data_IF_577831521389
#
_entry.id   IF_577831521389
#
_cell.length_a   1.000
_cell.length_b   1.000
_cell.length_c   1.000
_cell.angle_alpha   90.00
_cell.angle_beta   90.00
_cell.angle_gamma   90.00
#
_symmetry.space_group_name_H-M   'P 1'
#
loop_
_entity.id
_entity.type
_entity.pdbx_description
1 polymer ?
#
# COMPACT_ATOMS: atom_id res chain seq x y z
N UNK A 1 3.08 7.62 14.21
CA UNK A 1 4.92 6.84 13.51
C UNK A 1 4.71 5.48 13.39
N UNK A 2 4.35 4.57 14.46
CA UNK A 2 4.64 3.63 15.02
C UNK A 2 3.93 2.48 13.12
N UNK A 3 2.83 2.78 12.99
CA UNK A 3 2.27 1.93 11.81
C UNK A 3 3.09 2.72 10.31
N UNK A 4 3.75 3.29 10.19
CA UNK A 4 4.99 3.45 8.86
C UNK A 4 6.06 2.50 9.35
N UNK A 5 6.71 2.98 10.71
CA UNK A 5 7.47 1.78 10.38
C UNK A 5 7.57 0.66 10.42
N UNK A 6 6.14 -0.10 11.24
CA UNK A 6 5.91 -1.40 11.06
C UNK A 6 5.92 -1.98 9.06
N UNK A 7 4.77 -0.26 8.66
CA UNK A 7 4.76 -0.92 6.73
C UNK A 7 5.90 -1.09 6.24
N UNK A 8 6.68 -0.41 6.14
CA UNK A 8 8.01 -0.13 5.87
C UNK A 8 9.16 -1.35 5.90
N UNK A 9 8.72 -1.75 7.12
CA UNK A 9 9.86 -3.42 8.03
C UNK A 9 9.16 -4.46 7.28
N UNK A 10 7.86 -4.57 7.26
CA UNK A 10 6.71 -5.85 6.66
C UNK A 10 7.48 -5.20 5.07
N UNK A 11 7.44 -4.02 4.27
CA UNK A 11 7.71 -4.37 2.80
C UNK A 11 9.09 -4.43 2.14
N UNK A 12 9.64 -4.03 3.31
CA UNK A 12 11.59 -4.22 2.61
C UNK A 12 11.85 -5.64 2.91
N UNK A 13 11.19 -6.36 4.15
CA UNK A 13 11.25 -7.88 4.07
C UNK A 13 10.62 -8.18 2.83
N UNK A 14 9.40 -8.50 2.65
CA UNK A 14 8.83 -8.77 1.65
C UNK A 14 9.38 -8.65 -0.01
N UNK A 15 10.28 -7.74 0.35
CA UNK A 15 10.89 -7.29 -1.18
C UNK A 15 11.86 -8.07 -1.16
N UNK A 16 13.22 -8.46 -0.41
CA UNK A 16 14.20 -8.61 -0.21
C UNK A 16 14.00 -10.27 -0.33
N UNK A 17 12.99 -10.64 0.17
CA UNK A 17 12.58 -12.19 0.25
C UNK A 17 12.08 -12.72 -1.47
N UNK A 18 11.90 -11.84 -2.20
CA UNK A 18 10.96 -12.25 -3.54
C UNK A 18 11.84 -12.75 -3.99
N UNK A 19 11.51 -13.76 -4.91
CA UNK A 19 12.08 -14.35 -5.86
C UNK A 19 11.69 -13.41 -7.19
N UNK A 20 12.49 -12.85 -7.74
CA UNK A 20 12.52 -12.11 -9.09
C UNK A 20 12.23 -12.98 -10.12
N UNK A 21 13.55 -13.90 -10.15
CA UNK A 21 14.14 -15.00 -11.49
C UNK A 21 13.01 -15.69 -11.77
N UNK A 22 11.73 -16.09 -10.81
CA UNK A 22 10.82 -16.95 -11.10
C UNK A 22 9.31 -16.60 -11.22
N UNK A 23 9.36 -15.64 -11.51
CA UNK A 23 7.77 -15.15 -11.66
C UNK A 23 6.91 -15.62 -12.32
N UNK A 24 5.59 -16.06 -11.90
CA UNK A 24 4.60 -16.40 -13.07
C UNK A 24 4.02 -15.66 -13.33
N UNK A 25 3.24 -15.70 -14.80
CA UNK A 25 1.72 -14.93 -15.03
C UNK A 25 1.30 -13.92 -13.79
N UNK A 26 1.03 -14.56 -13.42
CA UNK A 26 -0.13 -13.92 -12.17
C UNK A 26 0.76 -12.81 -11.54
N UNK A 27 2.29 -12.88 -11.08
CA UNK A 27 2.72 -12.17 -10.30
C UNK A 27 3.53 -11.16 -11.12
N UNK A 28 3.49 -11.02 -12.57
CA UNK A 28 3.72 -9.93 -13.27
C UNK A 28 2.34 -9.12 -13.57
N UNK A 29 1.20 -9.80 -13.79
CA UNK A 29 -0.15 -9.14 -13.53
C UNK A 29 -0.40 -8.42 -12.49
N UNK A 30 -0.03 -9.05 -11.33
CA UNK A 30 -0.02 -8.52 -10.11
C UNK A 30 0.82 -7.13 -9.95
N UNK A 31 1.86 -7.33 -10.37
CA UNK A 31 2.86 -6.00 -10.12
C UNK A 31 2.13 -5.19 -11.12
N UNK A 32 1.86 -5.49 -12.68
CA UNK A 32 1.33 -4.61 -13.76
C UNK A 32 0.17 -3.72 -12.79
N UNK A 33 -0.81 -4.49 -12.27
CA UNK A 33 -1.91 -3.66 -11.84
C UNK A 33 -1.97 -2.75 -10.81
N UNK A 34 -0.54 -2.95 -9.42
CA UNK A 34 -0.20 -2.31 -8.44
C UNK A 34 0.44 -1.56 -8.93
N UNK A 35 1.37 -0.88 -10.17
CA UNK A 35 2.37 0.51 -10.78
C UNK A 35 1.06 1.13 -11.16
N UNK A 36 0.21 0.79 -11.77
CA UNK A 36 -0.96 1.27 -12.52
C UNK A 36 -2.52 2.07 -11.34
N UNK A 37 -2.16 1.26 -10.27
CA UNK A 37 -2.89 1.71 -9.19
C UNK A 37 -2.19 2.96 -8.35
N UNK A 38 -0.63 2.41 -8.47
CA UNK A 38 0.01 3.05 -7.47
C UNK A 38 0.28 4.93 -8.26
N UNK A 39 0.51 5.04 -9.62
CA UNK A 39 0.61 6.04 -10.66
C UNK A 39 -0.49 6.69 -10.78
N UNK A 40 -1.92 6.00 -10.88
CA UNK A 40 -3.50 6.89 -11.09
C UNK A 40 -3.31 7.56 -9.21
N UNK A 41 -2.92 6.61 -8.19
CA UNK A 41 -3.27 7.49 -7.01
C UNK A 41 -2.19 8.24 -6.92
N UNK A 42 -1.01 8.38 -7.62
CA UNK A 42 -0.09 9.28 -7.07
C UNK A 42 -0.39 10.69 -7.92
N UNK A 43 -0.90 10.71 -9.03
CA UNK A 43 -1.17 11.62 -10.40
C UNK A 43 -2.72 12.69 -9.73
N UNK A 44 -3.57 11.60 -8.87
CA UNK A 44 -4.53 12.08 -8.71
C UNK A 44 -4.87 12.93 -7.17
N UNK A 45 -3.36 12.62 -6.65
CA UNK A 45 -3.37 13.49 -5.36
C UNK A 45 -2.04 14.51 -5.71
N UNK A 46 -2.79 15.36 -5.06
CA UNK A 46 -1.87 17.05 -5.19
C UNK A 46 -0.57 16.55 -3.98
N UNK A 47 0.12 17.08 -4.68
CA UNK A 47 2.07 16.16 -3.83
C UNK A 47 1.79 16.70 -3.26
N UNK A 48 1.34 18.16 -2.56
CA UNK A 48 1.17 18.97 -1.36
C UNK A 48 0.08 18.33 -0.23
N UNK A 49 -0.56 17.21 -0.22
CA UNK A 49 -0.88 16.42 0.22
C UNK A 49 -0.54 14.49 0.57
N UNK A 50 0.52 14.47 -0.22
CA UNK A 50 1.10 13.81 -0.06
C UNK A 50 2.24 13.53 1.40
N UNK A 51 1.53 13.15 2.68
CA UNK A 51 1.72 12.88 3.58
C UNK A 51 2.27 11.51 4.35
N UNK A 52 3.40 11.02 4.68
CA UNK A 52 3.22 9.52 4.97
C UNK A 52 3.06 9.94 6.58
N UNK A 53 3.46 10.64 7.52
CA UNK A 53 2.70 10.79 8.79
C UNK A 53 0.97 11.11 8.76
N UNK A 54 0.59 10.56 9.26
CA UNK A 54 -0.99 11.26 9.65
C UNK A 54 -0.65 12.13 10.54
N UNK A 55 -0.66 13.56 9.89
CA UNK A 55 -0.55 15.11 10.58
C UNK A 55 -1.45 15.81 10.06
N UNK A 56 -2.64 16.05 11.30
CA UNK A 56 -3.39 17.07 10.97
C UNK A 56 -2.76 18.43 10.03
N UNK A 57 -2.49 18.31 9.07
CA UNK A 57 -2.87 20.25 8.06
C UNK A 57 -4.16 20.55 8.45
N UNK A 58 -4.46 21.61 8.79
CA UNK A 58 -5.98 22.51 9.11
C UNK A 58 -6.19 22.36 7.47
N UNK A 59 -6.40 21.95 6.75
CA UNK A 59 -6.53 22.19 5.58
C UNK A 59 -6.78 20.98 4.59
N UNK A 60 -6.71 19.98 4.80
CA UNK A 60 -7.28 18.81 4.26
C UNK A 60 -8.15 18.93 3.16
N UNK A 61 -8.34 19.08 1.83
CA UNK A 61 -9.12 18.99 0.80
C UNK A 61 -9.41 17.38 0.35
N UNK A 62 -10.29 16.79 0.87
CA UNK A 62 -10.47 15.66 0.34
C UNK A 62 -10.68 15.46 -0.97
N UNK A 63 -9.41 14.80 -1.37
CA UNK A 63 -9.58 14.61 -2.91
C UNK A 63 -10.56 12.87 -3.66
N UNK A 64 -12.09 13.48 -3.76
CA UNK A 64 -12.69 12.42 -4.53
C UNK A 64 -12.62 12.23 -5.87
N UNK A 65 -11.48 12.81 -6.72
CA UNK A 65 -11.46 13.04 -8.34
C UNK A 65 -10.38 11.99 -8.41
N UNK A 66 -10.65 11.10 -9.86
CA UNK A 66 -10.05 9.99 -10.19
C UNK A 66 -10.28 8.99 -9.36
N UNK A 67 -9.15 8.01 -9.45
CA UNK A 67 -9.36 6.77 -8.60
C UNK A 67 -9.33 6.97 -7.60
N UNK A 68 -9.95 7.89 -6.42
CA UNK A 68 -10.30 8.14 -5.06
C UNK A 68 -11.37 7.97 -5.29
N UNK A 69 -12.56 7.83 -6.03
CA UNK A 69 -13.85 7.92 -6.61
C UNK A 69 -14.48 6.50 -6.34
N UNK A 70 -13.28 5.60 -6.61
CA UNK A 70 -13.78 3.96 -6.27
C UNK A 70 -12.82 3.71 -5.27
N UNK A 71 -11.57 3.73 -4.71
CA UNK A 71 -10.95 3.06 -3.88
C UNK A 71 -10.95 4.44 -2.81
N UNK A 72 -11.09 4.40 -1.62
CA UNK A 72 -10.35 5.61 -0.31
C UNK A 72 -9.29 5.58 -0.71
N UNK A 73 -8.29 4.31 -0.61
CA UNK A 73 -7.22 4.64 -0.40
C UNK A 73 -6.21 3.92 -1.14
N UNK A 74 -5.98 4.44 -2.45
CA UNK A 74 -5.70 3.36 -3.37
C UNK A 74 -3.99 3.30 -3.72
N UNK A 75 -3.53 4.32 -2.83
CA UNK A 75 -1.49 4.32 -2.36
C UNK A 75 -1.65 2.71 -1.57
N UNK A 76 -2.74 2.38 -0.62
CA UNK A 76 -2.34 0.95 -0.10
C UNK A 76 -2.36 -0.02 -0.44
N UNK A 77 -3.56 0.17 -1.58
CA UNK A 77 -4.22 -1.08 -2.64
C UNK A 77 -3.03 -1.19 -3.32
N UNK A 78 -2.31 -0.16 -4.08
CA UNK A 78 -1.05 -0.83 -4.92
C UNK A 78 0.01 -1.34 -3.90
N UNK A 79 0.42 -0.90 -2.85
CA UNK A 79 1.15 -1.37 -2.03
C UNK A 79 0.76 -3.07 -1.50
N UNK A 80 -0.59 -3.25 -0.96
CA UNK A 80 -0.55 -4.33 -1.02
C UNK A 80 -0.96 -5.35 -1.86
N UNK A 81 -0.76 -4.93 -3.46
CA UNK A 81 -1.30 -5.78 -4.95
C UNK A 81 0.35 -6.14 -5.20
N UNK A 82 1.08 -5.19 -4.78
CA UNK A 82 3.01 -5.79 -5.46
C UNK A 82 3.57 -6.42 -3.69
N UNK A 83 2.92 -6.11 -2.88
CA UNK A 83 3.33 -6.98 -1.69
C UNK A 83 2.84 -8.12 -1.70
N UNK A 84 1.85 -8.87 -2.39
CA UNK A 84 1.10 -9.77 -2.37
C UNK A 84 1.82 -10.83 -3.68
N UNK A 85 2.30 -10.07 -5.11
CA UNK A 85 3.36 -10.51 -5.91
C UNK A 85 4.60 -10.94 -5.20
N UNK A 86 5.15 -10.42 -4.67
CA UNK A 86 6.38 -10.52 -4.12
C UNK A 86 5.92 -12.19 -3.04
N UNK A 87 5.27 -12.13 -1.97
CA UNK A 87 4.91 -12.97 -0.96
C UNK A 87 4.64 -14.44 -1.93
N UNK A 88 3.98 -14.25 -2.93
CA UNK A 88 3.29 -15.76 -4.04
C UNK A 88 4.63 -15.93 -4.86
N UNK A 89 5.08 -14.88 -4.98
CA UNK A 89 6.64 -15.75 -5.85
C UNK A 89 8.01 -16.56 -4.83
N UNK A 90 7.62 -16.02 -3.55
CA UNK A 90 8.22 -17.05 -2.28
C UNK A 90 7.48 -17.23 -1.53
N UNK A 91 6.62 -18.20 -1.52
CA UNK A 91 5.78 -18.43 -0.76
C UNK A 91 5.96 -19.73 0.68
N UNK A 92 6.43 -18.53 1.23
CA UNK A 92 7.04 -19.46 3.07
C UNK A 92 6.25 -19.02 3.69
N UNK A 93 5.73 -20.13 5.06
CA UNK A 93 4.51 -19.31 6.32
C UNK A 93 5.31 -18.09 6.69
N UNK A 94 6.52 -17.62 6.94
CA UNK A 94 6.98 -16.60 7.36
C UNK A 94 6.92 -15.33 6.33
N UNK A 95 6.99 -15.34 4.91
CA UNK A 95 5.89 -14.04 4.28
C UNK A 95 4.40 -13.99 4.05
N UNK A 96 4.10 -15.08 4.43
CA UNK A 96 2.32 -14.86 4.53
C UNK A 96 1.97 -14.70 5.64
N UNK A 97 2.62 -14.57 7.36
CA UNK A 97 2.46 -13.91 8.41
C UNK A 97 3.16 -12.62 8.33
N UNK A 98 4.11 -12.33 7.38
CA UNK A 98 4.42 -11.13 7.73
C UNK A 98 3.47 -10.38 6.62
N UNK A 99 3.16 -10.41 5.82
CA UNK A 99 1.73 -9.92 4.89
C UNK A 99 0.23 -9.73 5.44
N UNK A 100 -0.04 -10.77 6.25
CA UNK A 100 -0.95 -10.67 7.42
C UNK A 100 -0.59 -9.61 8.04
N UNK A 101 0.56 -9.28 9.28
CA UNK A 101 0.55 -7.78 9.71
C UNK A 101 0.51 -6.77 8.48
N UNK A 102 1.24 -6.93 7.36
CA UNK A 102 1.00 -5.55 7.01
C UNK A 102 -1.19 -5.22 6.27
N UNK A 103 -1.55 -6.18 6.05
CA UNK A 103 -2.93 -6.00 5.91
C UNK A 103 -3.40 -5.77 7.01
N UNK A 104 -3.01 -6.21 8.11
CA UNK A 104 -3.99 -5.52 9.36
C UNK A 104 -3.44 -4.07 10.05
N UNK A 105 -1.97 -3.77 9.57
CA UNK A 105 -1.10 -2.52 9.71
C UNK A 105 -1.91 -1.79 9.04
N UNK A 106 -2.07 -1.62 7.80
CA UNK A 106 -2.53 -0.63 6.70
C UNK A 106 -4.50 -0.37 6.75
N UNK A 107 -4.63 -1.95 7.41
CA UNK A 107 -6.24 -1.42 7.54
C UNK A 107 -6.43 -0.47 8.84
N UNK A 108 -5.35 -1.05 9.71
CA UNK A 108 -6.02 0.39 11.17
C UNK A 108 -5.46 1.37 11.07
N UNK A 109 -4.30 1.77 10.02
CA UNK A 109 -3.52 2.43 9.66
C UNK A 109 -4.88 4.04 8.61
N UNK A 110 -5.09 3.26 7.75
CA UNK A 110 -6.59 3.97 7.19
C UNK A 110 -7.57 4.33 8.07
N UNK A 111 -8.24 3.25 9.02
CA UNK A 111 -9.22 3.67 10.07
C UNK A 111 -8.98 5.17 11.00
N UNK A 112 -7.58 5.15 10.95
CA UNK A 112 -7.26 6.02 12.06
C UNK A 112 -6.80 7.43 11.21
N UNK A 113 -6.75 7.28 10.16
CA UNK A 113 -6.60 8.41 8.86
C UNK A 113 -8.24 8.87 8.64
N UNK A 114 -8.97 8.01 8.61
CA UNK A 114 -10.20 8.27 7.89
C UNK A 114 -11.13 8.89 9.66
N UNK A 115 -10.75 8.48 10.85
CA UNK A 115 -11.20 9.00 11.97
C UNK A 115 -10.76 10.90 11.95
N UNK A 116 -9.35 10.82 11.76
CA UNK A 116 -8.79 12.26 11.80
C UNK A 116 -9.52 13.16 10.41
N UNK A 117 -10.04 12.44 9.85
CA UNK A 117 -10.87 13.43 8.62
C UNK A 117 -12.22 14.08 8.76
N UNK A 118 -12.37 13.04 10.29
CA UNK A 118 -14.01 13.64 10.91
C UNK A 118 -13.77 14.10 12.02
#
# INVERSE_FOLDING_TARGET
MIYVVIQFSCIIYLVLNAQLENLAILEYLLLAIAVVIGLMAVINMKPRNLNIVPTLKNQHQLVINGIYRYIRHPMYTSVLLLCIAFTLSNAHYLAQSIMLVLVVNLILKSNLEEKLLI
#
